data_IF_879479794033
#
_entry.id   IF_879479794033
#
_cell.length_a   1.000
_cell.length_b   1.000
_cell.length_c   1.000
_cell.angle_alpha   90.00
_cell.angle_beta   90.00
_cell.angle_gamma   90.00
#
_symmetry.space_group_name_H-M   'P 1'
#
loop_
_entity.id
_entity.type
_entity.pdbx_description
1 polymer ?
#
# COMPACT_ATOMS: atom_id res chain seq x y z
N UNK A 1 7.26 1.57 19.03
CA UNK A 1 7.65 -0.27 18.31
C UNK A 1 8.38 -0.96 19.23
N UNK A 2 8.40 -0.99 20.71
CA UNK A 2 9.20 -0.87 21.91
C UNK A 2 9.15 -2.34 22.57
N UNK A 3 7.98 -3.40 21.48
CA UNK A 3 7.61 -4.38 22.65
C UNK A 3 7.61 -5.85 22.94
N UNK A 4 8.69 -6.46 21.73
CA UNK A 4 9.01 -7.38 21.10
C UNK A 4 7.96 -8.60 21.50
N UNK A 5 6.61 -8.01 21.04
CA UNK A 5 5.63 -9.27 20.89
C UNK A 5 5.42 -9.00 19.39
N UNK A 6 4.91 -10.55 18.75
CA UNK A 6 4.94 -11.16 17.56
C UNK A 6 2.82 -10.28 16.86
N UNK A 7 2.80 -9.32 16.33
CA UNK A 7 1.35 -9.36 16.20
C UNK A 7 0.92 -9.83 14.72
N UNK A 8 -0.38 -10.29 14.87
CA UNK A 8 -0.81 -10.74 13.67
C UNK A 8 -1.43 -9.33 12.44
N UNK A 9 -0.55 -9.05 11.65
CA UNK A 9 -0.94 -8.06 10.51
C UNK A 9 -1.78 -8.62 9.59
N UNK A 10 -3.05 -7.75 10.08
CA UNK A 10 -4.24 -8.45 9.16
C UNK A 10 -4.68 -7.30 8.50
N UNK A 11 -5.07 -7.06 6.97
CA UNK A 11 -5.21 -6.75 5.65
C UNK A 11 -6.72 -7.04 5.59
N UNK A 12 -7.00 -6.15 4.96
CA UNK A 12 -8.64 -5.74 4.61
C UNK A 12 -8.71 -5.26 3.34
N UNK A 13 -9.02 -6.59 1.74
CA UNK A 13 -9.07 -5.87 0.93
C UNK A 13 -10.08 -4.82 0.50
N UNK A 14 -9.43 -4.42 0.01
CA UNK A 14 -10.51 -3.12 -0.33
C UNK A 14 -11.20 -3.24 -2.18
N UNK A 15 -10.49 -4.04 -2.67
CA UNK A 15 -10.81 -4.17 -4.32
C UNK A 15 -9.77 -3.88 -4.65
N UNK A 16 -9.83 -3.33 -6.33
CA UNK A 16 -9.11 -2.99 -7.11
C UNK A 16 -9.09 -1.92 -7.80
N UNK A 17 -8.01 -0.93 -8.13
CA UNK A 17 -8.06 0.81 -8.61
C UNK A 17 -6.77 0.30 -9.06
N UNK A 18 -6.85 1.27 -10.47
CA UNK A 18 -5.97 2.20 -11.65
C UNK A 18 -5.19 3.32 -10.58
N UNK A 19 -3.49 3.09 -10.35
CA UNK A 19 -3.29 4.63 -10.05
C UNK A 19 -2.10 5.67 -10.87
N UNK A 20 -2.04 6.12 -10.90
CA UNK A 20 -0.64 7.26 -11.27
C UNK A 20 0.18 6.87 -10.72
N UNK A 21 1.25 6.17 -11.43
CA UNK A 21 2.79 6.37 -10.86
C UNK A 21 3.57 7.05 -11.85
N UNK A 22 5.60 7.17 -11.25
CA UNK A 22 6.41 7.49 -11.85
C UNK A 22 6.44 6.86 -13.00
N UNK A 23 5.87 4.77 -13.15
CA UNK A 23 5.79 4.40 -14.16
C UNK A 23 4.93 4.04 -15.17
N UNK A 24 3.68 4.90 -15.01
CA UNK A 24 2.49 5.01 -15.56
C UNK A 24 1.74 4.90 -14.88
N UNK A 25 0.76 4.54 -15.25
CA UNK A 25 -0.90 3.78 -15.19
C UNK A 25 -0.61 2.48 -14.52
N UNK A 26 -0.59 1.79 -13.59
CA UNK A 26 -0.66 1.12 -12.77
C UNK A 26 -1.98 0.15 -12.06
N UNK A 27 -2.63 -0.69 -12.79
CA UNK A 27 -4.09 -1.84 -11.67
C UNK A 27 -2.93 -2.12 -10.64
N UNK A 28 -3.82 -2.10 -9.24
CA UNK A 28 -3.51 -2.45 -8.01
C UNK A 28 -4.68 -2.73 -7.34
N UNK A 29 -4.17 -3.50 -6.47
CA UNK A 29 -5.19 -3.82 -5.36
C UNK A 29 -4.84 -3.07 -4.11
N UNK A 30 -6.05 -2.69 -3.62
CA UNK A 30 -6.14 -1.82 -2.21
C UNK A 30 -6.21 -1.95 -1.29
N UNK A 31 -5.52 -2.05 -0.30
CA UNK A 31 -5.83 -2.81 1.56
C UNK A 31 -5.97 -1.78 2.19
N UNK A 32 -6.08 -1.91 3.28
CA UNK A 32 -6.33 -1.34 4.72
C UNK A 32 -5.76 -2.41 5.63
N UNK A 33 -4.70 -2.05 6.33
CA UNK A 33 -3.79 -2.78 7.73
C UNK A 33 -5.52 -2.35 8.69
N UNK A 34 -5.70 -3.53 9.65
CA UNK A 34 -6.49 -3.31 10.61
C UNK A 34 -5.43 -2.91 12.06
N UNK A 35 -5.61 -1.78 12.31
CA UNK A 35 -4.97 -1.02 13.41
C UNK A 35 -5.37 -1.27 14.62
N UNK A 36 -4.91 -2.22 15.83
CA UNK A 36 -5.38 -1.93 17.29
C UNK A 36 -5.28 -1.01 17.53
N UNK A 37 -7.18 -0.71 18.27
CA UNK A 37 -6.92 0.95 19.00
C UNK A 37 -5.98 0.69 20.25
N UNK A 38 -4.63 2.09 20.49
CA UNK A 38 -3.89 1.96 21.16
C UNK A 38 -2.48 2.12 20.98
N UNK A 39 -2.28 2.22 19.47
CA UNK A 39 -0.82 2.94 19.51
C UNK A 39 -1.02 3.70 18.14
N UNK A 40 -0.03 4.62 17.94
CA UNK A 40 0.11 5.80 16.97
C UNK A 40 -1.11 5.83 16.08
N UNK A 41 -2.09 4.87 15.86
CA UNK A 41 -2.75 5.64 14.37
C UNK A 41 -4.26 5.32 15.15
N UNK A 42 -5.08 6.02 15.69
CA UNK A 42 -6.45 6.00 15.68
C UNK A 42 -7.59 5.08 14.37
N UNK A 43 -8.77 5.00 15.10
CA UNK A 43 -9.42 4.20 13.61
C UNK A 43 -9.68 5.23 12.66
N UNK A 44 -9.78 6.71 13.27
CA UNK A 44 -9.74 8.07 12.11
C UNK A 44 -8.24 8.03 11.13
N UNK A 45 -7.25 7.88 11.74
CA UNK A 45 -5.80 7.56 10.99
C UNK A 45 -5.45 6.28 9.97
N UNK A 46 -6.20 6.33 9.07
CA UNK A 46 -5.82 5.22 8.20
C UNK A 46 -4.65 5.05 7.31
N UNK A 47 -4.10 3.80 7.22
CA UNK A 47 -3.58 3.50 6.31
C UNK A 47 -3.80 3.03 5.18
N UNK A 48 -3.49 3.25 3.87
CA UNK A 48 -4.12 2.43 2.96
C UNK A 48 -2.83 2.16 1.87
N UNK A 49 -2.71 0.92 1.31
CA UNK A 49 -1.58 0.38 1.08
C UNK A 49 -1.96 -0.27 -0.45
N UNK A 50 -1.19 0.39 -1.98
CA UNK A 50 -1.70 -0.39 -2.91
C UNK A 50 -0.95 -1.51 -3.43
N UNK A 51 -0.71 -2.56 -4.32
CA UNK A 51 -0.42 -3.31 -4.33
C UNK A 51 -0.26 -3.94 -6.06
N UNK A 52 0.58 -4.02 -6.81
CA UNK A 52 0.32 -4.03 -8.27
C UNK A 52 -0.41 -5.64 -8.45
N UNK A 53 -1.38 -5.37 -9.72
CA UNK A 53 -2.43 -6.30 -9.86
C UNK A 53 -1.44 -7.11 -10.61
N UNK A 54 -0.40 -7.62 -10.28
CA UNK A 54 0.32 -8.47 -11.35
C UNK A 54 1.17 -9.57 -10.38
N UNK A 55 1.61 -10.95 -11.12
CA UNK A 55 2.58 -11.83 -10.26
C UNK A 55 3.76 -11.40 -9.59
N UNK A 56 4.06 -9.92 -9.97
CA UNK A 56 5.25 -9.73 -8.66
C UNK A 56 5.15 -8.94 -7.82
N UNK A 57 3.26 -8.38 -7.43
CA UNK A 57 2.41 -8.02 -6.09
C UNK A 57 3.17 -6.88 -5.88
N UNK A 58 3.75 -5.82 -6.24
CA UNK A 58 4.72 -4.75 -5.65
C UNK A 58 4.04 -3.94 -5.33
N UNK A 59 4.86 -3.37 -4.18
CA UNK A 59 3.61 -2.67 -3.38
C UNK A 59 4.41 -0.88 -4.06
N UNK A 60 3.09 -0.78 -4.75
CA UNK A 60 3.45 0.38 -5.48
C UNK A 60 3.16 1.73 -4.33
N UNK A 61 1.94 2.30 -3.75
CA UNK A 61 1.97 3.26 -3.04
C UNK A 61 1.52 2.87 -1.68
N UNK A 62 2.36 3.59 -0.44
CA UNK A 62 1.46 3.68 1.00
C UNK A 62 0.95 5.08 1.19
N UNK A 63 -0.52 5.27 1.75
CA UNK A 63 -0.51 6.50 1.89
C UNK A 63 -1.00 6.47 3.59
N UNK A 64 -0.51 6.91 4.60
CA UNK A 64 -1.41 7.09 6.00
C UNK A 64 -1.74 8.94 6.16
N UNK A 65 -3.30 8.58 5.99
CA UNK A 65 -4.30 9.74 5.97
C UNK A 65 -4.25 10.05 7.67
N UNK A 66 -3.52 11.52 8.62
CA UNK A 66 -3.52 11.61 9.50
C UNK A 66 -4.60 12.96 9.68
N UNK A 67 -4.89 13.43 10.87
CA UNK A 67 -5.94 14.80 10.67
C UNK A 67 -5.97 15.68 10.04
N UNK A 68 -4.88 16.21 9.53
CA UNK A 68 -4.95 17.18 8.48
C UNK A 68 -3.80 16.59 7.09
N UNK A 69 -4.13 16.67 6.58
CA UNK A 69 -3.49 15.57 5.37
C UNK A 69 -3.06 14.69 5.21
N UNK A 70 -1.78 13.73 4.32
CA UNK A 70 -1.85 12.64 4.17
C UNK A 70 0.00 12.55 3.44
N UNK A 71 0.36 11.30 4.88
CA UNK A 71 1.54 11.10 4.25
C UNK A 71 1.34 10.19 3.22
N UNK A 72 2.11 10.40 1.95
CA UNK A 72 2.73 9.53 0.71
C UNK A 72 4.05 9.29 0.50
N UNK A 73 4.44 7.61 0.50
CA UNK A 73 4.77 7.08 0.15
C UNK A 73 4.95 5.97 -0.88
N UNK A 74 5.80 6.66 -2.36
CA UNK A 74 5.82 6.08 -3.96
C UNK A 74 6.69 5.19 -3.80
N UNK A 75 6.77 4.06 -4.73
CA UNK A 75 7.58 3.14 -5.37
C UNK A 75 8.85 3.91 -6.17
N UNK A 76 10.31 4.36 -6.10
CA UNK A 76 10.94 4.82 -6.42
C UNK A 76 11.70 4.00 -7.21
N UNK A 77 11.97 2.95 -6.99
CA UNK A 77 13.13 2.07 -8.06
C UNK A 77 12.23 0.22 -7.61
N UNK A 78 12.68 -0.32 -8.70
CA UNK A 78 12.25 -2.05 -8.20
C UNK A 78 13.62 -2.56 -9.45
N UNK A 79 14.15 -3.75 -8.87
CA UNK A 79 14.70 -4.39 -9.76
C UNK A 79 15.15 -5.82 -9.56
N UNK A 80 15.37 -6.93 -10.24
CA UNK A 80 15.46 -8.36 -10.18
C UNK A 80 14.07 -8.86 -10.27
N UNK A 81 12.94 -8.51 -10.98
CA UNK A 81 11.84 -8.81 -10.91
C UNK A 81 11.61 -10.50 -11.64
N UNK A 82 10.50 -11.19 -11.03
CA UNK A 82 10.80 -12.52 -11.51
C UNK A 82 9.55 -12.89 -12.79
N UNK A 83 9.02 -11.64 -12.98
CA UNK A 83 7.99 -12.01 -13.62
C UNK A 83 7.71 -10.18 -14.70
N UNK A 84 7.34 -9.75 -16.22
CA UNK A 84 7.36 -8.56 -16.22
C UNK A 84 6.31 -7.93 -15.08
N UNK A 85 6.44 -6.46 -15.76
CA UNK A 85 5.79 -5.36 -14.66
C UNK A 85 4.89 -4.74 -15.33
N UNK A 86 3.59 -4.81 -15.39
CA UNK A 86 2.20 -4.82 -16.10
C UNK A 86 2.22 -3.19 -15.73
N UNK A 87 1.92 -2.54 -17.27
CA UNK A 87 0.98 -0.78 -17.18
C UNK A 87 0.09 -0.87 -17.83
N UNK A 88 -0.70 0.03 -17.49
CA UNK A 88 -1.76 0.29 -18.77
C UNK A 88 -1.22 1.51 -19.78
N UNK A 89 -0.86 0.99 -20.84
CA UNK A 89 -0.96 2.00 -22.26
C UNK A 89 -2.27 2.67 -22.16
N UNK A 90 -2.32 3.93 -22.83
CA UNK A 90 -3.45 4.48 -23.14
C UNK A 90 -2.94 4.68 -25.15
#
# INVERSE_FOLDING_TARGET
>A
FFDNENYVFKLKHLGSETIRSKFGKIRCLKFRPFVQSGRVFEEQESVTLWVSDDKNRLPIRLQADILVGSIKADLENFKNLRHPFEILVE
#
